data_IF_093363580756
#
_entry.id   IF_093363580756
#
_cell.length_a   1.000
_cell.length_b   1.000
_cell.length_c   1.000
_cell.angle_alpha   90.00
_cell.angle_beta   90.00
_cell.angle_gamma   90.00
#
_symmetry.space_group_name_H-M   'P 1'
#
loop_
_entity.id
_entity.type
_entity.pdbx_description
1 polymer ?
#
# COMPACT_ATOMS: atom_id res chain seq x y z
N UNK A 1 -5.63 -27.51 5.79
CA UNK A 1 -4.90 -26.39 6.08
C UNK A 1 -4.92 -26.55 7.91
N UNK A 2 -3.46 -26.14 8.25
CA UNK A 2 -3.28 -25.66 9.69
C UNK A 2 -3.90 -24.11 9.78
N UNK A 3 -4.85 -24.10 10.71
CA UNK A 3 -5.80 -22.97 11.09
C UNK A 3 -4.71 -22.12 11.73
N UNK A 4 -4.20 -22.47 12.63
CA UNK A 4 -2.99 -21.79 13.73
C UNK A 4 -2.04 -20.89 12.87
N UNK A 5 -1.64 -22.02 11.62
CA UNK A 5 -0.34 -21.32 10.92
C UNK A 5 -1.27 -19.90 10.05
N UNK A 6 -2.45 -20.33 9.44
CA UNK A 6 -3.12 -19.21 9.21
C UNK A 6 -3.31 -18.00 9.53
N UNK A 7 -3.84 -18.16 10.93
CA UNK A 7 -3.71 -16.93 11.73
C UNK A 7 -2.74 -16.10 12.34
N UNK A 8 -1.65 -16.80 12.57
CA UNK A 8 -0.07 -16.35 12.98
C UNK A 8 0.29 -15.42 11.73
N UNK A 9 0.10 -15.95 10.40
CA UNK A 9 0.35 -15.04 8.98
C UNK A 9 -0.97 -14.07 9.25
N UNK A 10 -1.93 -14.01 9.65
CA UNK A 10 -3.05 -12.91 9.61
C UNK A 10 -2.40 -11.83 10.42
N UNK A 11 -1.93 -12.59 11.73
CA UNK A 11 -1.66 -11.48 12.75
C UNK A 11 -0.37 -10.79 12.29
N UNK A 12 0.31 -11.15 12.07
CA UNK A 12 1.91 -10.53 10.88
C UNK A 12 1.23 -9.61 9.93
N UNK A 13 0.28 -9.75 9.21
CA UNK A 13 -0.14 -9.30 8.07
C UNK A 13 -0.55 -7.99 8.56
N UNK A 14 -1.64 -7.90 9.46
CA UNK A 14 -2.23 -7.23 10.34
C UNK A 14 -1.41 -5.71 10.45
N UNK A 15 -0.28 -6.48 11.72
CA UNK A 15 0.71 -5.91 12.06
C UNK A 15 1.93 -5.10 11.07
N UNK A 16 1.82 -5.45 9.78
CA UNK A 16 2.65 -4.97 8.99
C UNK A 16 2.05 -3.62 8.14
N UNK A 17 0.15 -3.87 8.33
CA UNK A 17 0.22 -2.98 6.81
C UNK A 17 -0.57 -2.00 8.04
N UNK A 18 -1.15 -1.98 9.12
CA UNK A 18 -1.78 -1.09 10.25
C UNK A 18 -2.11 -0.12 9.34
N UNK A 19 -2.98 1.22 10.06
CA UNK A 19 -3.16 2.42 9.70
C UNK A 19 -2.12 2.69 8.25
N UNK A 20 -0.97 3.25 8.34
CA UNK A 20 -0.59 3.68 7.51
C UNK A 20 -0.28 3.14 6.29
N UNK A 21 -0.18 1.56 6.28
CA UNK A 21 0.00 0.43 4.93
C UNK A 21 -1.59 0.44 4.28
N UNK A 22 -2.34 0.74 5.20
CA UNK A 22 -3.80 0.80 4.21
C UNK A 22 -3.77 2.51 3.75
N UNK A 23 -3.44 2.68 4.49
CA UNK A 23 -3.80 4.63 3.91
C UNK A 23 -3.11 4.60 2.22
N UNK A 24 -1.60 3.86 2.41
CA UNK A 24 -0.58 4.17 1.03
C UNK A 24 -1.11 3.13 0.24
N UNK A 25 -1.76 2.09 0.46
CA UNK A 25 -2.54 1.22 -0.54
C UNK A 25 -3.89 2.43 -1.21
N UNK A 26 -4.46 2.61 -0.69
CA UNK A 26 -5.63 3.62 -0.93
C UNK A 26 -4.88 4.62 -2.18
N UNK A 27 -4.09 5.47 -1.34
CA UNK A 27 -3.77 6.27 -1.74
C UNK A 27 -2.86 6.06 -3.33
N UNK A 28 -2.36 5.01 -3.33
CA UNK A 28 -0.99 4.02 -4.91
C UNK A 28 -2.65 4.14 -5.61
N UNK A 29 -3.47 3.75 -5.22
CA UNK A 29 -5.09 3.00 -5.81
C UNK A 29 -5.08 3.94 -6.80
N UNK A 30 -5.79 5.05 -6.35
CA UNK A 30 -6.17 6.21 -6.79
C UNK A 30 -4.90 6.95 -7.76
N UNK A 31 -3.87 7.00 -6.98
CA UNK A 31 -2.71 7.89 -8.44
C UNK A 31 -2.49 6.76 -9.19
N UNK A 32 -2.47 5.41 -9.27
CA UNK A 32 -1.89 4.52 -10.02
C UNK A 32 -2.87 4.80 -11.39
N UNK A 33 -4.16 5.15 -11.21
CA UNK A 33 -4.95 5.45 -12.28
C UNK A 33 -4.70 6.51 -13.00
N UNK A 34 -3.72 7.62 -13.01
CA UNK A 34 -3.44 8.52 -13.48
C UNK A 34 -1.63 8.47 -13.59
N UNK A 35 -1.26 7.69 -12.73
CA UNK A 35 0.04 7.47 -13.12
C UNK A 35 1.07 6.51 -12.61
N UNK A 36 1.86 5.97 -13.86
CA UNK A 36 2.29 4.09 -13.53
C UNK A 36 3.17 4.05 -12.30
N UNK A 37 3.85 4.59 -11.93
CA UNK A 37 4.72 4.86 -11.05
C UNK A 37 4.64 6.15 -9.99
N UNK A 38 3.86 5.99 -8.81
CA UNK A 38 4.24 7.21 -8.08
C UNK A 38 5.53 7.49 -6.90
N UNK A 39 5.85 8.92 -7.31
CA UNK A 39 7.04 9.28 -6.25
C UNK A 39 5.76 10.17 -5.15
N UNK A 40 6.81 11.02 -4.26
CA UNK A 40 6.34 11.02 -3.19
C UNK A 40 5.53 12.37 -3.71
N UNK A 41 5.93 13.40 -4.50
CA UNK A 41 5.70 14.26 -5.21
C UNK A 41 3.63 14.32 -5.71
N UNK A 42 3.68 13.13 -6.53
CA UNK A 42 2.28 11.98 -7.12
C UNK A 42 1.26 12.39 -5.79
N UNK A 43 1.80 11.70 -4.62
CA UNK A 43 1.26 11.27 -3.36
C UNK A 43 0.62 12.67 -2.14
N UNK A 44 1.30 13.85 -2.73
CA UNK A 44 1.31 14.91 -2.02
C UNK A 44 -0.03 15.67 -1.20
N UNK A 45 -0.89 15.26 -2.87
CA UNK A 45 -2.50 16.24 -3.02
C UNK A 45 -3.81 15.02 -2.00
N UNK A 46 -2.86 13.66 -1.31
CA UNK A 46 -3.54 12.65 -0.70
C UNK A 46 -3.17 13.10 1.04
N UNK A 47 -2.49 13.68 0.99
CA UNK A 47 -1.98 13.80 2.44
C UNK A 47 -0.75 13.85 2.99
N UNK A 48 0.21 12.72 1.97
CA UNK A 48 1.01 12.17 2.36
C UNK A 48 2.35 13.23 2.44
N UNK A 49 2.88 12.80 3.90
CA UNK A 49 4.33 14.03 3.93
C UNK A 49 4.95 12.98 4.16
N UNK A 50 6.18 13.14 3.65
CA UNK A 50 7.71 13.00 3.90
C UNK A 50 8.06 11.54 4.41
N UNK A 51 8.91 10.53 5.13
CA UNK A 51 9.28 9.54 5.23
C UNK A 51 8.38 8.51 5.84
N UNK A 52 7.46 8.37 6.10
CA UNK A 52 6.06 7.61 6.68
C UNK A 52 5.92 6.85 5.04
N UNK A 53 5.55 7.70 4.06
CA UNK A 53 5.00 7.16 2.87
C UNK A 53 6.24 6.06 2.53
N UNK A 54 7.36 6.49 2.64
CA UNK A 54 8.73 5.36 2.11
C UNK A 54 8.40 4.07 2.96
N UNK A 55 8.42 4.30 4.33
CA UNK A 55 8.66 3.37 5.39
C UNK A 55 7.51 2.39 5.43
N UNK A 56 6.18 2.92 4.82
CA UNK A 56 5.02 2.09 4.75
C UNK A 56 5.04 1.12 3.27
N UNK A 57 5.35 1.79 2.22
CA UNK A 57 5.91 1.35 1.15
C UNK A 57 6.95 0.16 1.30
N UNK A 58 8.14 0.31 2.14
CA UNK A 58 8.83 -0.76 2.29
C UNK A 58 8.03 -1.87 2.95
N UNK A 59 7.32 -2.14 3.96
CA UNK A 59 6.62 -3.13 4.67
C UNK A 59 5.44 -3.55 3.64
N UNK A 60 5.16 -2.81 2.71
CA UNK A 60 3.82 -3.28 1.79
C UNK A 60 4.40 -3.80 0.52
N UNK A 61 5.54 -3.85 0.20
CA UNK A 61 6.41 -4.55 -0.65
C UNK A 61 6.91 -5.90 -0.02
N UNK A 62 7.19 -6.24 0.95
CA UNK A 62 7.64 -7.58 1.71
C UNK A 62 6.50 -8.45 1.66
N UNK A 63 5.16 -7.72 1.31
CA UNK A 63 3.68 -8.91 1.73
C UNK A 63 3.62 -8.57 0.26
N UNK A 64 4.01 -8.17 -0.90
CA UNK A 64 3.97 -8.10 -2.33
C UNK A 64 2.77 -7.53 -2.79
N UNK A 65 2.47 -5.87 -2.29
CA UNK A 65 1.08 -5.62 -2.32
C UNK A 65 1.38 -4.29 -2.78
N UNK A 66 2.55 -3.91 -3.21
CA UNK A 66 3.37 -2.62 -3.81
C UNK A 66 4.82 -3.32 -4.32
N UNK A 67 4.74 -2.72 -5.74
CA UNK A 67 6.50 -2.74 -6.33
C UNK A 67 7.09 -1.24 -6.25
N UNK A 68 8.58 -1.31 -5.50
CA UNK A 68 9.36 0.06 -5.57
C UNK A 68 10.45 -0.03 -6.47
N UNK A 69 10.78 0.89 -7.22
CA UNK A 69 11.90 0.99 -8.03
C UNK A 69 12.61 1.99 -7.41
N UNK A 70 13.97 2.42 -7.33
CA UNK A 70 14.76 3.42 -6.89
C UNK A 70 15.37 4.11 -8.16
N UNK A 71 15.14 4.92 -8.26
CA UNK A 71 16.18 5.42 -9.63
C UNK A 71 17.03 7.12 -8.99
N UNK A 72 17.94 6.65 -9.21
CA UNK A 72 18.71 7.85 -8.05
C UNK A 72 18.78 8.20 -6.67
N UNK A 73 18.34 9.52 -6.36
CA UNK A 73 17.60 9.84 -5.33
C UNK A 73 16.33 9.56 -4.43
N UNK A 74 15.52 9.51 -5.93
CA UNK A 74 14.09 8.97 -6.30
C UNK A 74 13.81 7.52 -5.99
N UNK A 75 12.60 7.46 -4.77
CA UNK A 75 11.98 6.28 -5.16
C UNK A 75 10.47 6.02 -5.25
N UNK A 76 10.41 5.06 -6.27
CA UNK A 76 9.18 5.25 -6.98
C UNK A 76 8.51 4.03 -6.51
N UNK A 77 7.09 4.30 -6.64
CA UNK A 77 5.94 3.09 -5.60
C UNK A 77 4.98 2.97 -7.04
N UNK A 78 4.80 1.60 -6.50
CA UNK A 78 3.33 1.39 -7.16
C UNK A 78 2.26 0.16 -6.89
N UNK A 79 1.16 0.26 -6.93
CA UNK A 79 0.19 -0.64 -6.35
C UNK A 79 0.41 -2.31 -7.17
N UNK A 80 0.51 -3.31 -7.27
CA UNK A 80 0.52 -4.52 -7.70
C UNK A 80 -0.76 -4.70 -7.55
N UNK A 81 -1.43 -6.10 -8.60
CA UNK A 81 -2.32 -6.61 -9.14
C UNK A 81 -3.17 -7.11 -7.55
N UNK A 82 -2.15 -7.85 -6.77
CA UNK A 82 -2.59 -8.20 -4.87
C UNK A 82 -2.80 -6.91 -4.46
N UNK A 83 -2.54 -6.08 -4.17
CA UNK A 83 -2.62 -4.59 -3.65
C UNK A 83 -3.87 -3.93 -4.02
N UNK A 84 -4.06 -4.16 -5.28
CA UNK A 84 -5.64 -3.70 -5.91
C UNK A 84 -6.87 -4.20 -5.44
N UNK A 85 -6.53 -5.71 -5.86
CA UNK A 85 -7.99 -6.48 -5.37
C UNK A 85 -8.33 -6.37 -4.20
N UNK A 86 -7.03 -6.24 -3.26
CA UNK A 86 -6.95 -6.15 -1.60
C UNK A 86 -8.11 -4.46 -1.31
N UNK A 87 -7.35 -3.68 -2.07
CA UNK A 87 -8.33 -2.38 -2.06
C UNK A 87 -9.63 -2.30 -2.55
N UNK A 88 -9.95 -2.88 -3.27
CA UNK A 88 -10.94 -3.29 -3.91
C UNK A 88 -12.22 -4.01 -3.18
N UNK A 89 -11.56 -4.89 -2.20
CA UNK A 89 -12.51 -5.49 -1.54
C UNK A 89 -12.67 -4.84 -0.21
N UNK A 90 -11.83 -3.99 -0.02
CA UNK A 90 -11.97 -2.91 1.68
C UNK A 90 -12.90 -1.77 0.95
N UNK A 91 -13.58 -1.27 -0.66
CA UNK A 91 -13.26 -0.37 -1.06
C UNK A 91 -15.09 0.14 -0.14
N UNK A 92 -15.78 -1.37 -0.09
CA UNK A 92 -17.21 -0.85 0.07
C UNK A 92 -17.21 -0.52 1.37
N UNK A 93 -16.63 -0.69 2.54
CA UNK A 93 -16.52 -0.63 4.20
C UNK A 93 -16.02 0.77 4.03
N UNK A 94 -15.25 1.62 3.09
CA UNK A 94 -14.93 2.74 3.57
C UNK A 94 -15.45 3.84 2.73
N UNK A 95 -16.70 3.49 1.69
CA UNK A 95 -17.54 4.35 0.83
C UNK A 95 -18.66 4.59 0.98
N UNK A 96 -19.17 3.33 1.72
CA UNK A 96 -21.12 3.01 2.41
C UNK A 96 -21.23 4.46 3.00
N UNK A 97 -22.06 5.36 2.86
CA UNK A 97 -22.23 6.54 4.20
C UNK A 97 -24.20 6.01 3.39
#
# INVERSE_FOLDING_TARGET
MDERAVLEKLDKFLHTVRYDGFRVLFVLYFVNQRIKWADFIDTLDYGYLGSSFYMAALRLEKLGLVQRKRLDIKTFVRITDKGRKLVECLMPYVTEQ
#
